data_IF_762917014131
#
_entry.id   IF_762917014131
#
_cell.length_a   1.000
_cell.length_b   1.000
_cell.length_c   1.000
_cell.angle_alpha   90.00
_cell.angle_beta   90.00
_cell.angle_gamma   90.00
#
_symmetry.space_group_name_H-M   'P 1'
#
loop_
_entity.id
_entity.type
_entity.pdbx_description
1 polymer ?
#
# COMPACT_ATOMS: atom_id res chain seq x y z
N UNK A 1 -4.84 3.45 32.38
CA UNK A 1 -3.93 2.77 31.27
C UNK A 1 -4.68 2.16 30.57
N UNK A 2 -5.22 1.17 30.95
CA UNK A 2 -6.93 0.30 29.89
C UNK A 2 -7.59 1.53 29.36
N UNK A 3 -8.63 2.76 29.93
CA UNK A 3 -9.40 3.14 28.94
C UNK A 3 -8.04 3.55 27.98
N UNK A 4 -7.03 4.07 28.60
CA UNK A 4 -6.43 5.00 27.14
C UNK A 4 -6.10 4.04 26.15
N UNK A 5 -5.48 2.49 26.08
CA UNK A 5 -5.11 1.85 25.38
C UNK A 5 -6.43 1.42 24.91
N UNK A 6 -7.62 1.12 25.19
CA UNK A 6 -8.62 0.99 24.50
C UNK A 6 -9.26 2.17 23.31
N UNK A 7 -9.00 3.29 23.81
CA UNK A 7 -9.38 4.30 23.26
C UNK A 7 -8.70 4.70 21.59
N UNK A 8 -7.11 4.04 22.11
CA UNK A 8 -6.22 4.27 21.13
C UNK A 8 -6.67 2.67 20.02
N UNK A 9 -7.25 1.96 20.18
CA UNK A 9 -7.50 0.89 19.64
C UNK A 9 -9.10 1.29 18.69
N UNK A 10 -9.90 2.03 19.61
CA UNK A 10 -10.91 2.58 18.65
C UNK A 10 -10.84 3.78 17.79
N UNK A 11 -9.82 4.47 17.78
CA UNK A 11 -9.13 5.52 17.08
C UNK A 11 -8.82 4.58 16.05
N UNK A 12 -8.16 4.27 15.94
CA UNK A 12 -7.31 3.34 14.86
C UNK A 12 -8.30 2.66 14.07
N UNK A 13 -9.00 1.78 14.70
CA UNK A 13 -10.48 1.08 13.73
C UNK A 13 -11.29 2.38 13.36
N UNK A 14 -11.35 3.48 13.63
CA UNK A 14 -12.22 4.42 13.00
C UNK A 14 -10.62 4.65 11.65
N UNK A 15 -9.69 5.02 12.09
CA UNK A 15 -9.09 5.84 10.84
C UNK A 15 -9.03 4.11 9.57
N UNK A 16 -8.40 3.01 9.98
CA UNK A 16 -8.80 2.33 9.09
C UNK A 16 -10.12 1.87 8.32
N UNK A 17 -11.37 2.46 9.02
CA UNK A 17 -12.19 2.01 8.64
C UNK A 17 -12.76 3.40 7.06
N UNK A 18 -12.26 4.67 7.32
CA UNK A 18 -12.25 5.35 6.88
C UNK A 18 -11.42 5.72 5.99
N UNK A 19 -10.55 4.98 6.02
CA UNK A 19 -9.46 5.65 4.88
C UNK A 19 -9.48 5.41 3.50
N UNK A 20 -9.38 6.36 2.57
CA UNK A 20 -9.79 6.34 1.07
C UNK A 20 -9.04 7.08 0.47
N UNK A 21 -9.01 7.17 -1.31
CA UNK A 21 -7.90 7.90 -2.01
C UNK A 21 -8.66 9.32 -2.17
N UNK A 22 -10.21 9.53 -1.85
CA UNK A 22 -10.68 10.84 -2.16
C UNK A 22 -11.02 11.75 -0.97
N UNK A 23 -10.49 11.52 0.47
CA UNK A 23 -11.04 12.09 1.98
C UNK A 23 -9.34 12.46 2.07
N UNK A 24 -9.54 13.55 3.49
CA UNK A 24 -8.42 13.74 3.91
C UNK A 24 -8.97 13.76 5.68
N UNK A 25 -8.09 13.04 6.22
CA UNK A 25 -8.67 12.68 7.28
C UNK A 25 -7.57 13.42 8.71
N UNK A 26 -8.39 13.61 9.79
CA UNK A 26 -7.54 14.48 10.85
C UNK A 26 -7.55 13.29 11.86
N UNK A 27 -6.58 13.39 11.89
CA UNK A 27 -6.75 12.19 13.26
C UNK A 27 -6.47 13.06 14.39
N UNK A 28 -7.42 14.00 15.11
CA UNK A 28 -7.21 15.03 16.55
C UNK A 28 -7.27 13.70 17.66
N UNK A 29 -5.89 13.63 18.35
CA UNK A 29 -5.67 13.52 19.52
C UNK A 29 -4.36 13.19 19.86
N UNK A 30 -3.77 13.20 20.97
CA UNK A 30 -2.76 12.92 21.71
C UNK A 30 -1.35 12.40 20.94
N UNK A 31 -1.47 11.69 20.36
CA UNK A 31 -0.27 10.70 19.52
C UNK A 31 0.62 10.69 19.84
N UNK A 32 0.40 10.38 21.38
CA UNK A 32 2.26 10.98 21.92
C UNK A 32 3.08 10.05 21.87
N UNK A 33 2.88 8.66 21.44
CA UNK A 33 3.60 7.61 21.61
C UNK A 33 3.87 7.21 20.26
N UNK A 34 5.44 7.11 19.60
CA UNK A 34 6.10 6.84 18.62
C UNK A 34 5.30 5.46 18.33
N UNK A 35 5.06 4.41 19.05
CA UNK A 35 4.48 3.16 18.54
C UNK A 35 2.98 3.63 17.98
N UNK A 36 2.00 4.05 18.07
CA UNK A 36 1.09 4.62 17.79
C UNK A 36 1.10 5.31 16.51
N UNK A 37 1.96 6.17 16.66
CA UNK A 37 1.89 6.97 15.12
C UNK A 37 2.58 5.87 13.95
N UNK A 38 3.71 5.02 14.60
CA UNK A 38 3.57 4.01 13.66
C UNK A 38 2.75 3.07 12.94
N UNK A 39 1.86 2.89 14.35
CA UNK A 39 0.42 1.97 13.70
C UNK A 39 -0.25 2.98 12.60
N UNK A 40 -0.67 3.93 12.57
CA UNK A 40 -1.45 5.11 11.75
C UNK A 40 -0.65 5.13 10.42
N UNK A 41 0.84 5.14 10.40
CA UNK A 41 1.26 5.65 9.30
C UNK A 41 1.01 3.92 8.59
N UNK A 42 1.30 2.86 9.43
CA UNK A 42 1.61 1.43 8.85
C UNK A 42 -0.35 1.60 8.23
N UNK A 43 -1.36 1.47 8.70
CA UNK A 43 -2.42 2.17 7.63
C UNK A 43 -2.62 2.81 7.00
N UNK A 44 -1.90 3.88 6.89
CA UNK A 44 -1.70 4.71 5.64
C UNK A 44 -0.53 4.05 4.42
N UNK A 45 0.31 3.47 4.80
CA UNK A 45 0.78 2.90 3.72
C UNK A 45 0.03 1.73 2.98
N UNK A 46 -0.83 0.71 3.94
CA UNK A 46 -1.84 -0.09 3.55
C UNK A 46 -2.51 0.66 2.26
N UNK A 47 -3.21 1.53 3.14
CA UNK A 47 -3.70 2.21 1.68
C UNK A 47 -3.51 2.40 1.20
N UNK A 48 -2.18 2.85 0.85
CA UNK A 48 -1.54 3.19 -0.43
C UNK A 48 -1.75 4.77 -0.52
N UNK A 49 -1.90 5.69 0.31
CA UNK A 49 -2.06 7.03 0.87
C UNK A 49 -1.08 7.88 1.44
N UNK A 50 -1.11 8.88 1.13
CA UNK A 50 -0.26 9.95 2.10
C UNK A 50 0.02 10.22 3.19
N UNK A 51 0.91 10.48 4.36
CA UNK A 51 0.87 10.68 5.23
C UNK A 51 1.68 11.51 5.83
N UNK A 52 1.26 12.35 6.92
CA UNK A 52 2.31 13.46 7.46
C UNK A 52 2.12 13.64 8.85
N UNK A 53 2.67 14.58 9.73
CA UNK A 53 2.74 14.56 11.23
C UNK A 53 2.58 16.57 10.89
N UNK A 54 1.71 16.49 12.04
CA UNK A 54 1.75 18.19 12.70
C UNK A 54 2.17 18.35 14.40
N UNK A 55 2.82 18.65 14.34
CA UNK A 55 3.96 18.53 15.67
C UNK A 55 3.08 19.89 15.96
N UNK A 56 2.72 20.41 17.11
CA UNK A 56 2.24 21.36 17.86
C UNK A 56 3.28 21.42 18.90
N UNK A 57 4.42 22.38 19.03
CA UNK A 57 5.82 22.27 20.20
C UNK A 57 5.15 23.22 20.97
N UNK A 58 4.77 22.60 22.69
CA UNK A 58 5.03 23.40 23.49
C UNK A 58 5.35 23.43 24.87
N UNK A 59 6.04 24.00 25.51
CA UNK A 59 7.19 23.80 26.33
C UNK A 59 6.42 23.33 27.80
N UNK A 60 6.59 22.39 28.56
CA UNK A 60 5.73 21.73 29.62
C UNK A 60 5.00 23.18 30.74
N UNK A 61 6.39 23.84 30.95
CA UNK A 61 5.76 25.17 31.69
C UNK A 61 4.35 25.91 31.30
N UNK A 62 4.73 26.11 29.76
CA UNK A 62 3.33 26.61 29.12
C UNK A 62 1.87 25.28 28.95
N UNK A 63 2.53 24.22 28.84
CA UNK A 63 0.97 23.20 29.02
C UNK A 63 0.83 23.19 30.58
N UNK A 64 1.81 23.56 31.34
CA UNK A 64 0.96 23.19 32.81
C UNK A 64 0.13 24.44 33.24
N UNK A 65 0.79 25.69 32.58
CA UNK A 65 0.06 26.92 32.67
C UNK A 65 -1.29 26.90 31.85
N UNK A 66 -1.62 26.54 30.71
CA UNK A 66 -2.82 26.00 30.26
C UNK A 66 -4.25 25.12 30.94
N UNK A 67 -3.51 24.42 31.22
CA UNK A 67 -3.95 23.15 31.81
C UNK A 67 -4.67 23.70 33.36
N UNK A 68 -4.36 24.75 33.91
CA UNK A 68 -4.58 25.01 35.21
C UNK A 68 -5.44 26.64 34.75
N UNK A 69 -5.52 27.60 33.99
CA UNK A 69 -5.74 28.45 33.37
C UNK A 69 -7.20 27.21 33.06
N UNK A 70 -7.60 26.28 32.53
CA UNK A 70 -8.78 26.02 31.70
C UNK A 70 -9.38 25.26 32.93
N UNK A 71 -8.67 24.73 33.90
CA UNK A 71 -8.78 24.45 35.28
C UNK A 71 -10.21 25.53 36.20
N UNK A 72 -9.27 26.39 36.09
CA UNK A 72 -9.90 27.82 36.58
C UNK A 72 -11.05 28.11 35.62
N UNK A 73 -11.27 27.84 34.63
CA UNK A 73 -12.54 28.19 33.99
C UNK A 73 -13.75 27.14 33.65
N UNK A 74 -13.44 26.25 34.42
CA UNK A 74 -14.41 25.14 34.60
C UNK A 74 -14.47 24.02 33.59
N UNK A 75 -13.27 24.09 32.68
CA UNK A 75 -13.12 23.71 31.51
C UNK A 75 -12.13 22.30 31.59
N UNK A 76 -12.92 21.37 30.43
CA UNK A 76 -11.79 19.77 31.01
C UNK A 76 -10.55 20.01 30.72
N UNK A 77 -9.91 19.75 31.86
CA UNK A 77 -8.72 19.97 32.26
C UNK A 77 -7.85 18.30 32.46
N UNK A 78 -6.63 18.33 32.46
CA UNK A 78 -5.94 16.56 33.54
C UNK A 78 -5.90 17.24 35.14
N UNK A 79 -6.21 16.50 35.70
CA UNK A 79 -5.64 16.09 37.22
C UNK A 79 -3.88 16.32 37.06
N UNK A 80 -2.88 16.64 38.06
CA UNK A 80 -1.83 16.78 38.40
C UNK A 80 -1.26 15.73 38.03
N UNK A 81 -1.31 14.55 38.49
CA UNK A 81 -0.94 13.05 38.40
C UNK A 81 -0.99 12.64 36.71
N UNK A 82 -2.06 12.97 36.31
CA UNK A 82 -2.33 12.54 35.14
C UNK A 82 -1.60 13.38 34.00
N UNK A 83 -1.57 14.48 33.97
CA UNK A 83 -0.12 15.97 33.65
C UNK A 83 0.64 15.00 33.58
N UNK A 84 1.19 14.55 34.67
CA UNK A 84 2.98 14.01 35.39
C UNK A 84 2.59 12.55 34.19
N UNK A 85 2.06 12.20 34.29
CA UNK A 85 2.15 10.93 33.69
C UNK A 85 2.04 10.54 32.06
N UNK A 86 1.56 12.12 31.48
CA UNK A 86 1.47 12.12 30.18
C UNK A 86 2.76 13.09 29.65
N UNK A 87 3.18 13.86 30.02
CA UNK A 87 4.97 14.71 29.82
C UNK A 87 5.74 13.73 30.50
N UNK A 88 5.77 12.65 31.39
CA UNK A 88 7.06 11.52 31.12
C UNK A 88 6.70 10.65 30.24
N UNK A 89 5.69 10.35 29.12
CA UNK A 89 5.80 9.47 28.51
C UNK A 89 5.89 9.90 27.00
N UNK A 90 5.93 11.13 26.88
CA UNK A 90 5.42 12.00 25.49
C UNK A 90 6.74 11.52 24.84
N UNK A 91 6.71 11.13 23.71
CA UNK A 91 8.06 10.62 22.65
C UNK A 91 7.41 11.82 21.62
N UNK A 92 8.17 12.87 21.59
CA UNK A 92 9.01 13.69 20.85
C UNK A 92 9.18 13.27 19.29
N UNK A 93 8.03 13.63 17.61
CA UNK A 93 8.40 13.33 16.91
C UNK A 93 9.59 13.74 16.26
N UNK A 94 10.02 12.80 15.21
CA UNK A 94 11.68 12.61 15.02
C UNK A 94 11.32 13.09 13.10
N UNK A 95 11.65 13.95 12.68
CA UNK A 95 12.12 13.84 11.34
C UNK A 95 12.93 12.87 10.20
N UNK A 96 13.68 12.69 11.40
CA UNK A 96 14.53 11.56 10.92
C UNK A 96 13.61 9.85 10.83
N UNK A 97 12.59 9.74 11.83
CA UNK A 97 12.01 8.33 11.26
C UNK A 97 11.08 8.95 10.36
N UNK A 98 10.90 8.20 9.61
CA UNK A 98 9.92 7.73 8.19
C UNK A 98 8.48 8.00 8.23
N UNK A 99 8.00 7.08 9.09
CA UNK A 99 6.83 7.46 10.01
C UNK A 99 6.44 8.77 10.72
N UNK A 100 7.29 9.67 10.86
CA UNK A 100 6.99 11.02 11.44
C UNK A 100 7.47 11.52 10.39
N UNK A 101 7.71 11.55 9.43
CA UNK A 101 8.09 12.32 7.90
C UNK A 101 7.26 12.23 6.73
N UNK A 102 6.85 13.65 6.68
CA UNK A 102 7.10 14.86 6.29
C UNK A 102 6.21 15.58 7.91
N UNK A 103 7.22 16.27 8.82
CA UNK A 103 6.73 16.64 9.81
C UNK A 103 6.73 18.22 9.58
N UNK A 104 5.98 18.76 10.09
CA UNK A 104 4.79 20.19 10.23
C UNK A 104 5.34 20.85 11.70
N UNK A 105 5.71 21.75 12.17
CA UNK A 105 5.98 22.00 13.20
C UNK A 105 5.54 23.78 13.25
N UNK A 106 4.22 23.27 14.89
CA UNK A 106 3.69 24.63 15.17
C UNK A 106 4.45 24.86 16.75
N UNK A 107 4.57 26.23 16.65
CA UNK A 107 5.11 26.98 17.69
C UNK A 107 4.00 27.89 18.67
N UNK A 108 3.18 27.65 19.01
CA UNK A 108 1.67 28.46 19.67
C UNK A 108 1.89 29.23 20.43
N UNK A 109 2.65 28.52 21.53
CA UNK A 109 3.30 30.18 22.76
C UNK A 109 4.50 31.12 22.81
N UNK A 110 4.94 30.59 20.96
CA UNK A 110 6.18 32.29 21.04
C UNK A 110 5.13 33.06 20.01
N UNK A 111 4.91 32.17 18.44
CA UNK A 111 4.41 32.91 16.56
C UNK A 111 2.88 32.55 16.83
N UNK A 112 1.91 32.40 18.19
CA UNK A 112 0.73 32.41 17.64
C UNK A 112 0.39 30.78 16.83
N UNK A 113 -0.85 31.05 16.95
CA UNK A 113 -1.59 29.87 15.09
C UNK A 113 -2.60 30.80 14.61
N UNK A 114 -1.55 31.04 13.33
CA UNK A 114 -2.97 31.40 12.40
C UNK A 114 -2.71 30.94 11.14
N UNK A 115 -4.19 30.94 10.25
CA UNK A 115 -4.36 29.69 8.74
C UNK A 115 -3.01 30.23 8.11
N UNK A 116 -2.54 31.57 8.07
CA UNK A 116 -1.18 31.87 7.65
C UNK A 116 0.01 31.60 7.90
N UNK A 117 0.17 30.82 8.85
CA UNK A 117 1.27 30.27 9.47
C UNK A 117 1.82 29.11 8.57
N UNK A 118 3.50 29.52 7.87
CA UNK A 118 4.03 28.46 7.15
C UNK A 118 3.62 27.20 7.19
N UNK A 119 3.71 26.79 8.79
CA UNK A 119 3.70 25.02 8.44
C UNK A 119 2.14 24.55 8.36
N UNK A 120 1.06 25.77 8.50
CA UNK A 120 -0.80 25.00 8.29
C UNK A 120 -0.16 25.53 6.42
N UNK A 121 -0.19 26.07 6.08
CA UNK A 121 0.10 26.61 4.48
C UNK A 121 0.73 25.23 3.97
N UNK A 122 2.18 25.38 4.43
CA UNK A 122 2.64 23.82 3.99
C UNK A 122 2.36 22.76 3.86
N UNK A 123 1.75 22.29 4.88
CA UNK A 123 0.83 20.78 5.50
C UNK A 123 -0.29 20.89 4.07
N UNK A 124 -1.51 22.55 4.24
CA UNK A 124 -2.32 22.07 3.17
C UNK A 124 -1.99 22.18 1.88
N UNK A 125 -0.68 22.68 1.48
CA UNK A 125 -0.44 22.06 0.55
C UNK A 125 0.16 20.87 -0.21
N UNK A 126 0.39 20.06 1.02
CA UNK A 126 1.25 18.95 0.92
C UNK A 126 -0.02 17.93 0.73
N UNK A 127 -1.04 18.21 1.54
CA UNK A 127 -2.58 17.23 1.58
C UNK A 127 -3.00 17.62 0.26
N UNK A 128 -3.26 18.49 -0.14
CA UNK A 128 -4.41 18.95 -1.43
C UNK A 128 -3.43 18.64 -2.89
N UNK A 129 -2.05 19.11 -2.90
CA UNK A 129 -1.22 18.92 -4.05
C UNK A 129 -1.65 17.48 -5.06
N UNK A 130 -1.70 18.11 -6.49
CA UNK A 130 -2.21 16.91 -7.17
C UNK A 130 -0.58 16.22 -7.42
N UNK A 131 -0.61 14.87 -6.99
CA UNK A 131 0.39 14.03 -7.27
C UNK A 131 0.43 14.20 -9.14
N UNK A 132 1.20 14.46 -9.37
CA UNK A 132 1.77 14.27 -11.02
C UNK A 132 3.14 13.18 -10.70
N UNK A 133 3.11 12.43 -12.14
CA UNK A 133 4.46 11.48 -11.93
C UNK A 133 5.64 11.82 -12.36
N UNK A 134 5.49 13.42 -12.08
CA UNK A 134 7.24 13.99 -12.42
C UNK A 134 7.58 14.68 -10.94
N UNK A 135 6.73 15.03 -10.16
CA UNK A 135 7.25 15.47 -8.95
C UNK A 135 7.46 14.62 -7.62
N UNK A 136 8.41 14.43 -6.96
CA UNK A 136 9.15 13.81 -6.27
C UNK A 136 8.25 14.50 -4.81
N UNK A 137 8.38 15.84 -4.49
CA UNK A 137 7.65 16.30 -3.49
C UNK A 137 7.01 15.99 -2.46
N UNK A 138 5.74 14.88 -2.88
CA UNK A 138 4.77 14.67 -2.41
C UNK A 138 4.61 13.21 -2.35
N UNK A 139 5.47 12.46 -1.72
CA UNK A 139 5.38 10.95 -1.65
C UNK A 139 4.21 9.88 -1.29
N UNK A 140 3.63 9.53 -2.15
CA UNK A 140 2.52 8.47 -1.85
C UNK A 140 3.07 7.26 -1.59
N UNK A 141 2.24 6.35 -0.11
CA UNK A 141 3.30 5.53 0.20
C UNK A 141 2.37 4.18 -0.63
N UNK A 142 4.20 3.63 -0.47
CA UNK A 142 3.60 2.36 -1.35
C UNK A 142 3.41 1.30 -0.69
N UNK A 143 2.47 0.73 -0.16
CA UNK A 143 2.16 -0.70 0.27
C UNK A 143 3.62 -2.02 0.37
N UNK A 144 3.64 -2.78 0.98
CA UNK A 144 4.62 -3.73 0.78
C UNK A 144 3.54 -4.95 0.80
N UNK A 145 4.39 -6.12 0.01
CA UNK A 145 3.84 -7.14 -0.21
C UNK A 145 2.90 -8.15 0.99
N UNK A 146 4.37 -7.67 1.96
CA UNK A 146 3.86 -8.24 3.02
C UNK A 146 2.60 -7.11 3.98
N UNK A 147 2.11 -6.52 3.44
CA UNK A 147 1.33 -5.44 4.08
C UNK A 147 0.10 -5.20 3.33
N UNK A 148 -0.29 -5.83 2.44
CA UNK A 148 -1.00 -6.05 0.99
C UNK A 148 -1.93 -7.29 1.79
N UNK A 149 -3.74 -7.13 1.94
CA UNK A 149 -4.30 -8.48 1.93
C UNK A 149 -4.49 -8.69 0.76
N UNK A 150 -4.17 -9.98 0.76
CA UNK A 150 -4.35 -10.42 -0.81
C UNK A 150 -6.13 -10.55 -1.23
N UNK A 151 -5.74 -9.54 -2.15
CA UNK A 151 -7.38 -9.32 -2.54
C UNK A 151 -7.72 -10.58 -3.53
N UNK A 152 -8.90 -10.86 -2.48
CA UNK A 152 -9.63 -12.68 -2.58
C UNK A 152 -9.76 -11.64 -4.10
N UNK A 153 -8.61 -12.77 -4.52
CA UNK A 153 -8.85 -12.93 -6.59
C UNK A 153 -10.36 -13.83 -6.66
N UNK A 154 -11.22 -13.56 -7.21
CA UNK A 154 -12.74 -14.19 -7.42
C UNK A 154 -12.71 -15.81 -7.03
N UNK A 155 -12.68 -16.66 -6.14
CA UNK A 155 -12.84 -18.16 -6.63
C UNK A 155 -12.40 -18.66 -8.07
N UNK A 156 -12.83 -18.40 -9.09
CA UNK A 156 -12.93 -18.60 -10.06
C UNK A 156 -12.15 -18.28 -10.94
N UNK A 157 -11.05 -17.09 -10.73
CA UNK A 157 -10.13 -16.80 -11.65
C UNK A 157 -8.66 -17.67 -11.08
N UNK A 158 -8.40 -18.44 -10.46
CA UNK A 158 -7.37 -18.64 -10.05
C UNK A 158 -7.60 -20.78 -11.11
N UNK A 159 -8.81 -21.35 -10.83
CA UNK A 159 -9.50 -22.37 -11.44
C UNK A 159 -9.09 -21.67 -13.25
N UNK A 160 -9.92 -20.51 -13.76
CA UNK A 160 -9.85 -20.30 -15.15
C UNK A 160 -7.96 -20.42 -15.45
N UNK A 161 -7.73 -19.64 -15.17
CA UNK A 161 -6.18 -19.68 -15.25
C UNK A 161 -5.55 -20.92 -15.32
N UNK A 162 -5.70 -21.88 -14.44
CA UNK A 162 -5.28 -23.11 -14.35
C UNK A 162 -5.64 -24.11 -15.74
N UNK A 163 -7.15 -23.82 -15.66
CA UNK A 163 -7.05 -24.59 -16.85
C UNK A 163 -6.64 -24.07 -18.24
N UNK A 164 -6.98 -22.24 -19.01
CA UNK A 164 -6.91 -21.48 -19.81
C UNK A 164 -4.85 -21.93 -20.08
N UNK A 165 -3.89 -22.51 -19.11
CA UNK A 165 -2.45 -22.64 -19.06
C UNK A 165 -2.84 -24.17 -19.45
N UNK A 166 -3.20 -24.92 -19.37
CA UNK A 166 -3.71 -26.60 -19.50
C UNK A 166 -3.65 -26.58 -20.49
N UNK A 167 -4.87 -25.79 -21.43
CA UNK A 167 -5.65 -26.26 -22.50
C UNK A 167 -4.17 -25.60 -23.96
N UNK A 168 -3.42 -24.99 -23.71
CA UNK A 168 -1.95 -24.03 -24.28
C UNK A 168 -0.93 -24.77 -24.33
N UNK A 169 -1.06 -25.45 -23.14
CA UNK A 169 0.24 -26.71 -22.69
C UNK A 169 -0.31 -28.16 -23.65
N UNK A 170 -1.66 -28.46 -23.96
CA UNK A 170 -1.43 -29.66 -24.39
C UNK A 170 -1.67 -29.35 -26.18
N UNK A 171 -2.19 -28.28 -26.00
CA UNK A 171 -2.17 -27.93 -27.67
C UNK A 171 -0.58 -28.13 -28.16
N UNK A 172 0.50 -27.12 -27.61
CA UNK A 172 1.78 -27.38 -28.05
C UNK A 172 2.21 -28.85 -27.66
N UNK A 173 1.66 -29.52 -27.10
CA UNK A 173 2.82 -30.65 -27.18
C UNK A 173 2.09 -32.02 -28.45
N UNK A 174 0.58 -31.71 -28.68
CA UNK A 174 -0.50 -32.47 -30.02
C UNK A 174 0.44 -31.66 -30.84
N UNK A 175 0.85 -30.07 -31.15
CA UNK A 175 1.55 -29.60 -32.14
C UNK A 175 2.94 -30.26 -32.55
N UNK A 176 3.81 -30.62 -31.05
CA UNK A 176 5.68 -30.86 -31.07
C UNK A 176 5.39 -32.50 -31.58
N UNK A 177 4.01 -33.04 -31.28
CA UNK A 177 4.13 -34.90 -31.56
C UNK A 177 3.66 -34.93 -33.13
N UNK A 178 2.96 -33.77 -33.84
CA UNK A 178 2.05 -33.97 -35.16
C UNK A 178 3.91 -33.52 -35.97
N UNK A 179 4.59 -32.57 -35.61
CA UNK A 179 5.82 -32.21 -36.22
C UNK A 179 7.05 -33.23 -36.25
N UNK A 180 6.89 -33.99 -35.23
CA UNK A 180 7.74 -35.26 -34.84
C UNK A 180 8.95 -34.71 -33.67
N UNK A 181 8.70 -34.05 -33.46
CA UNK A 181 9.67 -33.38 -32.52
C UNK A 181 10.47 -32.16 -33.19
N UNK A 182 10.59 -31.95 -34.47
CA UNK A 182 10.27 -30.56 -34.92
C UNK A 182 10.24 -29.16 -34.79
N UNK A 183 10.82 -28.02 -35.35
CA UNK A 183 9.80 -26.97 -35.08
C UNK A 183 8.73 -26.60 -34.69
N UNK A 184 7.80 -25.79 -34.03
CA UNK A 184 6.47 -25.60 -34.35
C UNK A 184 5.97 -24.26 -34.15
N UNK A 185 5.94 -23.75 -35.50
CA UNK A 185 5.97 -22.50 -36.00
C UNK A 185 4.36 -21.98 -36.17
N UNK A 186 3.86 -20.68 -35.70
CA UNK A 186 2.72 -19.95 -36.01
C UNK A 186 1.45 -20.98 -35.83
N UNK A 187 2.03 -21.65 -34.39
CA UNK A 187 0.42 -22.40 -33.44
C UNK A 187 -0.44 -21.73 -33.14
N UNK A 188 -1.55 -21.85 -33.46
CA UNK A 188 -2.95 -20.37 -33.22
C UNK A 188 -3.46 -21.52 -32.59
N UNK A 189 -3.67 -21.07 -31.16
CA UNK A 189 -4.87 -21.89 -30.15
C UNK A 189 -6.10 -21.33 -30.74
N UNK A 190 -6.46 -19.97 -30.77
CA UNK A 190 -7.63 -19.36 -31.55
C UNK A 190 -7.40 -18.30 -32.27
N UNK A 191 -8.71 -17.70 -33.10
CA UNK A 191 -8.40 -16.76 -34.30
C UNK A 191 -8.16 -15.74 -33.76
N UNK A 192 -8.47 -15.01 -32.26
CA UNK A 192 -7.81 -14.04 -32.18
C UNK A 192 -6.89 -14.10 -30.67
N UNK A 193 -5.90 -15.26 -30.95
CA UNK A 193 -4.89 -15.24 -30.08
C UNK A 193 -3.38 -15.05 -30.38
N UNK A 194 -2.14 -14.41 -30.18
CA UNK A 194 -1.08 -14.41 -30.75
C UNK A 194 -0.50 -16.22 -31.08
N UNK A 195 0.47 -16.10 -32.51
CA UNK A 195 0.78 -17.83 -32.36
C UNK A 195 1.92 -17.57 -31.34
N UNK A 196 2.26 -19.05 -31.41
CA UNK A 196 3.40 -19.43 -30.80
C UNK A 196 4.48 -19.60 -31.50
N UNK A 197 5.44 -19.18 -31.29
CA UNK A 197 6.83 -19.65 -32.15
C UNK A 197 7.61 -20.96 -31.08
N UNK A 198 7.99 -21.93 -31.66
CA UNK A 198 8.95 -23.18 -30.63
C UNK A 198 10.02 -23.40 -31.61
N UNK A 199 11.02 -22.74 -31.58
CA UNK A 199 12.06 -23.19 -32.51
C UNK A 199 12.90 -24.28 -31.90
N UNK A 200 12.55 -25.52 -30.73
CA UNK A 200 13.10 -26.42 -30.40
C UNK A 200 12.74 -27.50 -30.00
N UNK A 201 12.53 -28.35 -29.49
CA UNK A 201 11.39 -29.00 -28.83
C UNK A 201 11.12 -29.15 -27.71
N UNK A 202 10.39 -28.97 -26.85
CA UNK A 202 9.84 -28.57 -25.63
C UNK A 202 9.60 -29.86 -24.72
N UNK A 203 10.32 -30.14 -23.31
CA UNK A 203 9.37 -31.57 -23.38
C UNK A 203 8.53 -30.77 -22.17
N UNK A 204 7.53 -31.92 -21.82
CA UNK A 204 7.13 -31.45 -20.37
C UNK A 204 6.94 -31.04 -19.58
N UNK A 205 8.28 -31.46 -19.00
CA UNK A 205 8.54 -31.15 -18.12
C UNK A 205 8.52 -29.70 -17.92
N UNK A 206 9.45 -29.13 -19.09
CA UNK A 206 9.67 -27.67 -19.15
C UNK A 206 8.47 -26.89 -19.34
N UNK A 207 7.20 -27.36 -19.49
CA UNK A 207 6.23 -26.57 -20.21
C UNK A 207 5.72 -26.25 -18.54
N UNK A 208 5.53 -27.63 -17.62
CA UNK A 208 5.16 -27.61 -16.29
C UNK A 208 6.26 -26.86 -15.36
N UNK A 209 7.31 -26.40 -15.91
CA UNK A 209 7.74 -25.23 -14.65
C UNK A 209 7.46 -23.83 -15.19
N UNK A 210 7.36 -23.74 -16.65
CA UNK A 210 6.69 -22.51 -16.85
C UNK A 210 5.92 -22.21 -16.91
N UNK A 211 4.62 -23.02 -16.96
CA UNK A 211 3.50 -23.17 -16.41
C UNK A 211 3.53 -22.39 -14.74
N UNK A 212 4.03 -23.04 -14.07
CA UNK A 212 4.22 -23.01 -12.43
C UNK A 212 4.91 -21.49 -12.53
N UNK A 213 6.09 -20.93 -13.33
CA UNK A 213 6.61 -19.73 -12.77
C UNK A 213 5.40 -18.92 -12.85
N UNK A 214 4.64 -19.25 -14.32
CA UNK A 214 3.65 -17.87 -14.98
C UNK A 214 2.40 -17.80 -13.92
N UNK A 215 1.94 -19.02 -13.39
CA UNK A 215 0.92 -18.53 -12.48
C UNK A 215 1.35 -18.09 -10.95
N UNK A 216 2.83 -18.67 -10.41
CA UNK A 216 3.08 -17.73 -9.31
C UNK A 216 3.57 -16.07 -9.81
N UNK A 217 4.21 -15.85 -10.95
CA UNK A 217 4.27 -14.50 -10.99
C UNK A 217 2.78 -13.68 -11.73
N UNK A 218 1.71 -14.03 -11.80
CA UNK A 218 1.22 -13.67 -12.49
C UNK A 218 -0.27 -13.60 -10.92
N UNK A 219 -0.39 -14.49 -10.47
CA UNK A 219 -0.57 -14.36 -8.74
C UNK A 219 0.14 -13.36 -7.75
N UNK A 220 1.07 -13.47 -8.08
CA UNK A 220 2.27 -11.94 -6.99
C UNK A 220 2.30 -11.11 -8.14
N UNK A 221 1.81 -10.85 -9.46
CA UNK A 221 1.43 -9.54 -9.89
C UNK A 221 0.37 -8.98 -9.83
N UNK A 222 -0.53 -9.70 -9.11
CA UNK A 222 -2.27 -8.60 -8.54
C UNK A 222 -1.81 -7.46 -7.44
N UNK A 223 -0.26 -7.38 -6.80
CA UNK A 223 -0.07 -6.70 -6.15
C UNK A 223 0.92 -5.65 -6.38
N UNK A 224 1.36 -4.92 -7.44
CA UNK A 224 1.88 -3.98 -8.01
C UNK A 224 2.00 -3.81 -9.30
N UNK A 225 1.45 -4.87 -10.22
CA UNK A 225 1.47 -5.15 -11.84
C UNK A 225 0.01 -5.51 -12.66
N UNK A 226 0.12 -5.32 -13.77
CA UNK A 226 -1.51 -5.20 -14.49
C UNK A 226 -2.24 -6.39 -13.52
N UNK A 227 -3.05 -6.26 -13.94
CA UNK A 227 -4.60 -7.13 -13.17
C UNK A 227 -3.94 -8.43 -13.40
N UNK A 228 -4.70 -9.31 -12.48
CA UNK A 228 -4.57 -10.95 -13.36
C UNK A 228 -5.80 -10.98 -14.44
N UNK A 229 -6.02 -11.61 -15.04
CA UNK A 229 -6.84 -12.17 -16.29
C UNK A 229 -8.22 -12.54 -15.54
N UNK A 230 -9.07 -11.58 -16.44
CA UNK A 230 -10.48 -11.39 -16.17
C UNK A 230 -11.45 -12.56 -16.52
N UNK A 231 -10.73 -13.26 -17.63
CA UNK A 231 -11.40 -14.41 -17.92
C UNK A 231 -10.31 -14.83 -18.80
N UNK A 232 -10.55 -16.55 -19.01
CA UNK A 232 -10.02 -17.56 -20.03
C UNK A 232 -9.12 -17.05 -20.89
N UNK A 233 -9.81 -16.11 -22.18
CA UNK A 233 -9.10 -15.64 -23.07
C UNK A 233 -8.02 -14.79 -22.91
N UNK A 234 -7.87 -13.75 -21.65
CA UNK A 234 -6.76 -12.92 -21.49
C UNK A 234 -6.02 -13.81 -20.60
N UNK A 235 -6.37 -14.87 -20.02
CA UNK A 235 -5.46 -15.69 -19.32
C UNK A 235 -4.65 -16.56 -20.90
N UNK A 236 -4.84 -17.20 -21.53
CA UNK A 236 -4.34 -17.81 -22.59
C UNK A 236 -3.57 -16.59 -23.23
N UNK A 237 -4.31 -15.54 -23.85
CA UNK A 237 -2.93 -14.65 -23.90
C UNK A 237 -1.76 -14.05 -23.34
N UNK A 238 -2.21 -13.92 -21.64
CA UNK A 238 -0.87 -13.48 -21.58
C UNK A 238 0.41 -14.93 -21.21
N UNK A 239 -0.33 -16.04 -21.00
CA UNK A 239 0.62 -17.34 -20.93
C UNK A 239 1.58 -17.19 -22.70
N UNK A 240 0.52 -17.66 -23.36
CA UNK A 240 1.07 -16.85 -24.89
C UNK A 240 2.71 -16.08 -24.68
N UNK A 241 2.02 -14.73 -24.62
CA UNK A 241 3.15 -13.87 -24.61
C UNK A 241 4.55 -13.95 -23.76
N UNK A 242 3.93 -14.98 -22.42
CA UNK A 242 5.23 -15.42 -21.44
C UNK A 242 6.08 -16.28 -22.14
N UNK A 243 5.29 -17.21 -22.98
CA UNK A 243 6.13 -18.04 -23.82
C UNK A 243 6.72 -17.92 -24.78
N UNK A 244 6.67 -17.19 -25.93
CA UNK A 244 6.89 -16.45 -26.36
C UNK A 244 8.40 -15.49 -26.16
N UNK A 245 7.93 -14.96 -24.98
CA UNK A 245 9.10 -14.05 -24.11
C UNK A 245 10.39 -15.27 -24.11
N UNK A 246 9.89 -16.49 -23.08
CA UNK A 246 10.84 -16.84 -22.92
C UNK A 246 11.64 -18.02 -23.59
N UNK A 247 10.77 -18.21 -25.13
CA UNK A 247 11.64 -18.60 -26.24
C UNK A 247 12.53 -17.81 -27.50
N UNK A 248 12.00 -16.67 -26.90
CA UNK A 248 12.61 -15.59 -27.96
C UNK A 248 13.63 -15.19 -27.60
N UNK A 249 13.98 -15.59 -26.00
CA UNK A 249 15.20 -15.00 -25.35
C UNK A 249 17.16 -15.86 -25.44
N UNK A 250 16.40 -16.78 -26.23
CA UNK A 250 17.52 -17.78 -26.97
C UNK A 250 18.64 -17.03 -28.21
#
# INVERSE_FOLDING_TARGET
MTSEKNLRGVLRSEVDRSLSKDNIIIVDSLNSIKGYRYELWCLARAAGIRHCVLFTDVEETHCRKWNTERREKDESSYNDGIFEDLVRRFERPDRRNRWDSPLFELWPFKDGIEKSSPAIVDLVSYVTKKVDSKTRDVKILQPTIATQSVRFSEANSLYEMDRATQEVTSAIIEAQSLAMGGPVTGLSISHDLPTINISRSVGLPELRRLRKTFIKLTGQSSLSGPPPPSDADSAKRMFIDYLNREFGSE
#
